data_IF_626587627815
#
_entry.id   IF_626587627815
#
_cell.length_a   1.000
_cell.length_b   1.000
_cell.length_c   1.000
_cell.angle_alpha   90.00
_cell.angle_beta   90.00
_cell.angle_gamma   90.00
#
_symmetry.space_group_name_H-M   'P 1'
#
loop_
_entity.id
_entity.type
_entity.pdbx_description
1 polymer ?
#
# COMPACT_ATOMS: atom_id res chain seq x y z
N UNK A 1 1.74 -5.03 16.81
CA UNK A 1 0.61 -5.11 15.53
C UNK A 1 0.19 -3.46 15.05
N UNK A 2 -0.06 -2.69 15.86
CA UNK A 2 -0.35 -1.24 15.22
C UNK A 2 1.15 -0.74 14.78
N UNK A 3 2.40 -0.72 15.68
CA UNK A 3 3.70 -0.17 15.47
C UNK A 3 4.09 -1.07 13.82
N UNK A 4 3.36 -2.12 13.24
CA UNK A 4 4.19 -2.83 12.17
C UNK A 4 3.33 -1.62 10.98
N UNK A 5 2.06 -1.45 11.64
CA UNK A 5 0.92 -0.84 9.97
C UNK A 5 1.69 0.48 10.35
N UNK A 6 1.85 1.34 11.37
CA UNK A 6 2.54 2.81 10.86
C UNK A 6 3.48 3.14 10.58
N UNK A 7 4.81 1.88 10.93
CA UNK A 7 6.15 1.99 9.83
C UNK A 7 5.94 1.64 8.31
N UNK A 8 5.10 0.91 7.97
CA UNK A 8 5.15 0.41 6.72
C UNK A 8 4.21 1.90 6.33
N UNK A 9 3.24 2.16 7.06
CA UNK A 9 2.32 3.37 6.09
C UNK A 9 3.17 4.69 6.13
N UNK A 10 3.98 5.07 7.12
CA UNK A 10 4.89 6.60 7.50
C UNK A 10 5.92 6.11 6.12
N UNK A 11 6.90 4.53 5.70
CA UNK A 11 7.86 4.84 5.42
C UNK A 11 7.52 4.75 3.36
N UNK A 12 6.36 4.28 3.61
CA UNK A 12 5.47 3.75 2.07
C UNK A 12 5.68 5.64 2.14
N UNK A 13 5.00 5.90 2.57
CA UNK A 13 4.39 7.37 1.74
C UNK A 13 5.89 7.98 1.98
N UNK A 14 6.99 8.28 2.87
CA UNK A 14 8.16 8.87 2.29
C UNK A 14 8.64 8.26 1.08
N UNK A 15 8.82 7.41 0.87
CA UNK A 15 9.54 7.04 -0.08
C UNK A 15 8.70 6.91 -1.69
N UNK A 16 7.36 7.13 -1.43
CA UNK A 16 6.67 7.50 -2.90
C UNK A 16 7.30 8.95 -2.90
N UNK A 17 7.21 9.75 -2.38
CA UNK A 17 7.99 11.18 -2.27
C UNK A 17 8.63 11.38 -3.80
N UNK A 18 10.08 10.00 -3.43
CA UNK A 18 11.52 10.32 -3.70
C UNK A 18 11.53 9.09 -5.06
N UNK A 19 11.03 8.08 -4.82
CA UNK A 19 10.84 6.58 -6.06
C UNK A 19 9.39 6.71 -6.23
N UNK A 20 9.68 5.95 -7.42
CA UNK A 20 8.28 5.33 -8.06
C UNK A 20 7.70 4.67 -7.37
N UNK A 21 6.23 4.15 -7.45
CA UNK A 21 4.92 3.70 -6.74
C UNK A 21 5.72 2.17 -5.98
N UNK A 22 6.07 1.63 -6.72
CA UNK A 22 6.96 0.32 -6.75
C UNK A 22 7.83 0.10 -5.23
N UNK A 23 7.84 1.28 -4.80
CA UNK A 23 9.10 1.99 -3.31
C UNK A 23 7.58 1.16 -2.31
N UNK A 24 6.36 1.36 -2.30
CA UNK A 24 5.50 0.82 -1.45
C UNK A 24 5.84 -0.41 -0.82
N UNK A 25 6.28 -1.41 -1.50
CA UNK A 25 6.39 -3.04 -1.11
C UNK A 25 8.01 -3.11 -0.03
N UNK A 26 8.55 -2.00 -0.44
CA UNK A 26 10.13 -2.40 0.26
C UNK A 26 9.52 -2.58 2.23
N UNK A 27 9.03 -1.14 2.49
CA UNK A 27 8.64 -1.22 3.92
C UNK A 27 8.08 -2.45 4.42
N UNK A 28 7.38 -2.98 4.05
CA UNK A 28 6.50 -4.10 3.96
C UNK A 28 7.45 -5.78 3.55
N UNK A 29 8.49 -5.35 3.08
CA UNK A 29 9.20 -6.55 3.25
C UNK A 29 9.67 -6.31 4.45
N UNK A 30 10.69 -5.40 4.74
CA UNK A 30 11.83 -5.18 5.60
C UNK A 30 10.95 -5.33 7.28
N UNK A 31 10.34 -4.81 7.31
CA UNK A 31 9.19 -4.78 8.87
C UNK A 31 8.63 -5.90 8.69
N UNK A 32 7.95 -6.68 8.11
CA UNK A 32 7.37 -8.01 7.88
C UNK A 32 8.47 -8.83 7.90
N UNK A 33 9.31 -9.08 7.40
CA UNK A 33 10.58 -9.92 7.96
C UNK A 33 10.90 -9.49 9.61
N UNK A 34 11.17 -8.58 10.11
CA UNK A 34 11.74 -8.48 10.84
C UNK A 34 10.99 -8.52 12.41
N UNK A 35 9.80 -8.29 12.24
CA UNK A 35 8.72 -8.77 13.59
C UNK A 35 8.64 -9.81 13.50
N UNK A 36 8.65 -10.61 12.52
CA UNK A 36 7.71 -12.25 12.93
C UNK A 36 6.53 -11.97 13.08
N UNK A 37 5.99 -11.32 12.52
CA UNK A 37 4.15 -11.93 13.11
C UNK A 37 3.83 -12.38 11.87
N UNK A 38 2.19 -13.37 12.76
CA UNK A 38 1.71 -14.43 11.87
C UNK A 38 1.49 -13.73 10.37
N UNK A 39 1.75 -15.04 9.14
CA UNK A 39 1.68 -14.15 8.02
C UNK A 39 0.23 -13.79 7.54
N UNK A 40 -1.22 -14.28 8.16
CA UNK A 40 -2.52 -13.75 7.50
C UNK A 40 -2.41 -12.24 8.15
N UNK A 41 -1.91 -12.05 9.17
CA UNK A 41 -2.00 -10.39 10.02
C UNK A 41 -0.95 -9.91 9.60
N UNK A 42 0.27 -10.14 8.87
CA UNK A 42 1.11 -9.36 8.34
C UNK A 42 0.67 -8.75 7.05
N UNK A 43 0.08 -9.62 5.96
CA UNK A 43 -0.56 -9.22 5.06
C UNK A 43 -1.76 -8.16 5.30
N UNK A 44 -2.80 -8.40 6.52
CA UNK A 44 -3.71 -7.29 6.64
C UNK A 44 -3.11 -5.95 7.11
N UNK A 45 -2.19 -5.96 7.75
CA UNK A 45 -1.10 -4.75 7.98
C UNK A 45 -0.54 -4.23 7.15
N UNK A 46 0.04 -4.86 6.87
CA UNK A 46 0.92 -4.01 5.12
C UNK A 46 -0.54 -3.78 4.26
N UNK A 47 -1.65 -4.21 3.94
CA UNK A 47 -2.35 -3.99 3.19
C UNK A 47 -2.62 -2.72 3.51
N UNK A 48 -3.88 -2.67 4.50
CA UNK A 48 -4.02 -1.70 5.04
C UNK A 48 -3.47 -0.49 5.39
N UNK A 49 -2.05 -0.22 5.42
CA UNK A 49 -0.84 0.69 5.75
C UNK A 49 -0.69 1.24 4.01
N UNK A 50 -0.66 0.58 3.24
CA UNK A 50 -0.59 1.18 1.83
C UNK A 50 -1.80 1.46 1.60
N UNK A 51 -2.86 0.92 1.46
CA UNK A 51 -4.24 1.16 1.02
C UNK A 51 -4.49 2.82 1.70
N UNK A 52 -4.56 2.92 2.96
CA UNK A 52 -5.31 4.25 3.65
C UNK A 52 -4.06 5.33 3.22
N UNK A 53 -2.99 4.97 3.26
CA UNK A 53 -1.75 5.84 2.86
C UNK A 53 -1.93 6.69 1.27
N UNK A 54 -1.79 5.44 0.39
CA UNK A 54 -1.83 5.63 -0.88
C UNK A 54 -3.04 6.18 -1.45
N UNK A 55 -4.09 5.87 -1.05
CA UNK A 55 -5.70 5.96 -1.14
C UNK A 55 -5.61 7.67 -0.90
N UNK A 56 -5.41 7.59 0.66
CA UNK A 56 -5.60 9.45 1.27
C UNK A 56 -4.82 10.41 -0.11
N UNK A 57 -3.61 10.05 0.05
CA UNK A 57 -2.52 11.10 -0.88
C UNK A 57 -3.59 11.12 -2.44
N UNK A 58 -3.83 10.07 -3.19
CA UNK A 58 -5.12 10.04 -4.35
C UNK A 58 -6.02 11.24 -4.17
N UNK A 59 -6.93 10.73 -3.00
CA UNK A 59 -8.01 11.43 -2.83
C UNK A 59 -7.47 13.12 -2.55
N UNK A 60 -6.36 12.87 -1.98
CA UNK A 60 -6.00 14.66 -1.66
C UNK A 60 -5.33 14.95 -2.91
N UNK A 61 -4.84 14.51 -3.95
CA UNK A 61 -4.48 14.81 -5.22
C UNK A 61 -5.90 15.18 -6.00
N UNK A 62 -6.48 14.36 -5.79
CA UNK A 62 -7.86 14.26 -6.61
C UNK A 62 -8.85 15.69 -6.39
N UNK A 63 -9.10 15.85 -4.61
CA UNK A 63 -9.37 16.78 -4.62
C UNK A 63 -8.76 18.69 -4.72
N UNK A 64 -7.40 18.85 -4.28
CA UNK A 64 -6.82 19.48 -4.55
C UNK A 64 -6.68 20.23 -6.44
N UNK A 65 -6.82 19.27 -6.98
CA UNK A 65 -6.89 19.34 -8.43
C UNK A 65 -8.10 19.48 -9.16
N UNK A 66 -9.27 19.66 -8.49
CA UNK A 66 -11.03 19.35 -8.69
C UNK A 66 -11.22 18.24 -9.44
N UNK A 67 -10.86 17.08 -9.62
CA UNK A 67 -11.14 16.09 -10.40
C UNK A 67 -10.74 15.93 -11.81
N UNK A 68 -9.74 17.19 -12.36
CA UNK A 68 -9.36 17.24 -13.96
C UNK A 68 -8.65 16.04 -13.86
N UNK A 69 -7.92 15.74 -13.74
CA UNK A 69 -6.54 14.48 -13.76
C UNK A 69 -7.77 13.02 -13.97
N UNK A 70 -8.17 13.06 -12.62
CA UNK A 70 -8.98 11.80 -12.35
C UNK A 70 -10.17 11.20 -13.44
N UNK A 71 -10.94 12.73 -14.12
CA UNK A 71 -12.47 12.65 -14.59
C UNK A 71 -11.39 11.98 -16.15
N UNK A 72 -10.09 12.55 -16.49
CA UNK A 72 -9.86 12.29 -18.02
C UNK A 72 -9.23 10.75 -17.96
N UNK A 73 -8.15 10.55 -16.95
CA UNK A 73 -8.56 8.95 -16.48
C UNK A 73 -9.15 8.25 -16.19
N UNK A 74 -10.69 8.27 -15.49
CA UNK A 74 -11.48 7.40 -15.60
C UNK A 74 -12.71 7.09 -16.98
N UNK A 75 -12.72 8.54 -17.60
CA UNK A 75 -12.83 8.24 -19.36
C UNK A 75 -12.14 7.63 -20.00
N UNK A 76 -11.02 7.44 -19.68
CA UNK A 76 -10.08 6.67 -20.74
C UNK A 76 -10.14 5.17 -20.08
N UNK A 77 -10.76 4.90 -18.92
CA UNK A 77 -10.94 3.75 -18.69
C UNK A 77 -12.33 3.31 -18.31
N UNK A 78 -13.33 4.40 -19.13
CA UNK A 78 -14.72 3.48 -19.27
C UNK A 78 -15.44 3.97 -17.62
N UNK A 79 -14.91 4.25 -17.09
CA UNK A 79 -15.49 4.32 -15.45
C UNK A 79 -16.27 5.82 -15.91
N UNK A 80 -17.69 5.73 -14.97
CA UNK A 80 -18.41 6.33 -14.89
C UNK A 80 -18.11 7.44 -13.92
N UNK A 81 -17.65 6.90 -12.77
CA UNK A 81 -17.17 7.62 -11.38
C UNK A 81 -15.58 7.53 -11.28
N UNK A 82 -15.22 9.26 -11.20
CA UNK A 82 -13.47 9.18 -10.90
C UNK A 82 -13.32 8.52 -9.53
N UNK A 83 -14.20 8.72 -8.26
CA UNK A 83 -13.99 7.77 -7.33
C UNK A 83 -13.35 6.50 -7.24
N UNK A 84 -14.29 5.75 -8.51
CA UNK A 84 -13.31 4.53 -8.59
C UNK A 84 -12.33 4.26 -8.87
N UNK A 85 -11.63 5.20 -9.91
CA UNK A 85 -10.30 5.39 -9.95
C UNK A 85 -9.29 5.50 -8.55
N UNK A 86 -9.58 6.42 -7.57
CA UNK A 86 -9.19 6.62 -6.34
C UNK A 86 -8.94 5.14 -5.48
N UNK A 87 -9.80 4.55 -5.60
CA UNK A 87 -10.33 3.35 -5.15
C UNK A 87 -9.85 2.23 -5.55
N UNK A 88 -9.42 2.22 -6.85
CA UNK A 88 -8.55 1.13 -7.32
C UNK A 88 -7.18 1.14 -7.02
N UNK A 89 -6.42 2.61 -7.01
CA UNK A 89 -5.56 3.15 -6.81
C UNK A 89 -5.01 2.45 -5.20
N UNK A 90 -5.71 2.75 -4.09
CA UNK A 90 -5.63 2.37 -2.83
C UNK A 90 -5.57 1.15 -2.96
N UNK A 91 -6.78 -0.01 -4.02
CA UNK A 91 -6.86 -0.95 -3.64
C UNK A 91 -5.26 -2.15 -4.22
N UNK A 92 -4.79 -1.59 -5.18
CA UNK A 92 -3.58 -1.78 -5.95
C UNK A 92 -2.45 -1.98 -5.13
N UNK A 93 -2.29 -0.71 -4.51
CA UNK A 93 -1.25 -0.02 -3.34
C UNK A 93 -1.26 -1.40 -1.83
N UNK A 94 -3.10 -0.98 -1.37
CA UNK A 94 -2.75 -2.60 -0.69
C UNK A 94 -2.34 -3.90 -0.98
N UNK A 95 -2.64 -4.54 -2.28
CA UNK A 95 -2.39 -5.48 -2.57
C UNK A 95 -0.46 -5.62 -2.58
N UNK A 96 0.25 -4.86 -3.42
CA UNK A 96 1.39 -4.59 -3.45
C UNK A 96 1.72 -4.81 -1.97
N UNK A 97 1.46 -4.14 -1.23
CA UNK A 97 2.07 -4.13 -0.04
C UNK A 97 1.64 -5.08 0.35
N UNK A 98 0.57 -5.64 0.62
CA UNK A 98 0.03 -7.01 1.72
C UNK A 98 0.86 -7.93 1.24
N UNK A 99 0.99 -8.11 -0.30
CA UNK A 99 1.72 -9.39 -0.41
C UNK A 99 3.06 -9.57 0.07
N UNK A 100 3.85 -8.08 -0.40
CA UNK A 100 5.40 -7.40 0.09
C UNK A 100 5.18 -8.09 1.83
N UNK A 101 4.27 -7.76 2.67
CA UNK A 101 4.58 -7.98 3.89
C UNK A 101 4.19 -9.78 3.72
N UNK A 102 3.69 -10.21 3.48
CA UNK A 102 3.12 -11.80 3.46
C UNK A 102 4.49 -12.63 3.50
N UNK A 103 4.80 -12.01 2.29
CA UNK A 103 6.42 -12.72 1.50
C UNK A 103 7.72 -13.21 3.00
N UNK A 104 7.68 -11.91 3.17
CA UNK A 104 8.84 -11.56 3.91
C UNK A 104 8.11 -12.20 5.31
N UNK A 105 7.35 -12.26 5.83
CA UNK A 105 6.56 -13.21 6.95
C UNK A 105 6.50 -14.62 7.07
N UNK A 106 6.38 -15.08 6.21
CA UNK A 106 6.56 -16.58 5.69
C UNK A 106 7.82 -17.01 5.59
N UNK A 107 9.03 -15.94 4.82
CA UNK A 107 10.27 -16.01 5.28
C UNK A 107 10.97 -16.40 6.58
N UNK A 108 10.45 -15.43 7.55
CA UNK A 108 10.85 -15.46 8.73
C UNK A 108 9.82 -16.19 9.49
N UNK A 109 8.92 -16.79 9.19
CA UNK A 109 8.40 -18.07 9.85
C UNK A 109 9.04 -19.67 9.68
N UNK A 110 9.96 -19.55 8.39
CA UNK A 110 10.47 -20.97 7.61
C UNK A 110 12.10 -21.25 8.27
N UNK A 111 12.15 -19.85 8.74
CA UNK A 111 13.68 -19.92 9.39
C UNK A 111 13.59 -20.55 10.51
N UNK A 112 12.61 -20.12 11.62
CA UNK A 112 12.41 -19.72 12.53
C UNK A 112 12.21 -21.41 12.93
N UNK A 113 11.49 -22.53 12.09
CA UNK A 113 10.83 -23.99 12.25
C UNK A 113 12.06 -24.90 11.73
N UNK A 114 13.54 -24.72 11.54
CA UNK A 114 15.01 -24.84 11.58
C UNK A 114 15.62 -24.69 12.72
#
# INVERSE_FOLDING_TARGET
MIILFLLIAGNAFFLNLVLPWWSAALPGLFFGYRMNVTPIRAFGMGFFAVFLAWGAHAAYVHIASNGVLSSRMAELFGLTQEWILILITAVIGGLLSGFATLTSSLLAHSRNKK
#
